data_IF_587067525903
#
_entry.id   IF_587067525903
#
_cell.length_a   1.000
_cell.length_b   1.000
_cell.length_c   1.000
_cell.angle_alpha   90.00
_cell.angle_beta   90.00
_cell.angle_gamma   90.00
#
_symmetry.space_group_name_H-M   'P 1'
#
loop_
_entity.id
_entity.type
_entity.pdbx_description
1 polymer ?
#
# COMPACT_ATOMS: atom_id res chain seq x y z
N UNK A 1 12.33 8.73 15.78
CA UNK A 1 13.41 9.63 15.33
C UNK A 1 12.13 10.78 16.74
N UNK A 2 12.45 11.43 17.46
CA UNK A 2 11.48 12.61 18.20
C UNK A 2 11.98 14.38 17.40
N UNK A 3 12.87 14.03 16.84
CA UNK A 3 13.60 15.05 15.84
C UNK A 3 12.08 15.09 14.65
N UNK A 4 12.21 14.07 13.78
CA UNK A 4 11.87 13.69 12.55
C UNK A 4 10.03 13.93 13.41
N UNK A 5 9.18 13.57 14.61
CA UNK A 5 8.42 13.63 14.65
C UNK A 5 7.79 15.31 15.15
N UNK A 6 8.80 16.02 15.35
CA UNK A 6 9.12 17.68 15.56
C UNK A 6 8.91 18.39 14.35
N UNK A 7 9.61 17.83 13.37
CA UNK A 7 9.36 18.17 11.83
C UNK A 7 8.07 18.31 11.08
N UNK A 8 7.79 16.75 11.28
CA UNK A 8 6.01 16.31 11.36
C UNK A 8 5.18 17.13 11.91
N UNK A 9 5.50 17.58 12.81
CA UNK A 9 4.21 18.37 13.67
C UNK A 9 4.57 20.02 13.20
N UNK A 10 5.76 20.33 12.72
CA UNK A 10 5.93 21.69 12.12
C UNK A 10 5.80 21.94 11.08
N UNK A 11 5.38 20.55 9.83
CA UNK A 11 5.24 20.43 8.64
C UNK A 11 6.41 21.00 7.88
N UNK A 12 7.68 20.82 8.62
CA UNK A 12 8.80 20.97 7.80
C UNK A 12 8.86 19.41 6.86
N UNK A 13 8.87 19.30 5.77
CA UNK A 13 8.77 18.36 5.01
C UNK A 13 10.49 18.61 4.54
N UNK A 14 10.58 20.07 3.85
CA UNK A 14 11.90 20.02 3.36
C UNK A 14 12.99 19.71 3.84
N UNK A 15 12.98 20.31 5.16
CA UNK A 15 14.10 19.97 6.04
C UNK A 15 14.92 18.18 6.14
N UNK A 16 13.21 17.62 6.47
CA UNK A 16 13.17 15.81 6.59
C UNK A 16 13.86 15.71 5.13
N UNK A 17 13.44 15.93 3.89
CA UNK A 17 14.09 15.36 2.78
C UNK A 17 15.21 15.97 2.08
N UNK A 18 16.06 17.01 2.87
CA UNK A 18 17.16 17.23 2.79
C UNK A 18 18.56 16.76 3.42
N UNK A 19 17.76 16.51 4.45
CA UNK A 19 18.33 15.47 5.34
C UNK A 19 18.47 13.92 4.97
N UNK A 20 17.11 13.54 4.58
CA UNK A 20 17.25 12.20 3.86
C UNK A 20 17.68 11.69 2.91
N UNK A 21 18.41 13.22 2.17
CA UNK A 21 18.74 13.05 0.25
C UNK A 21 20.12 13.28 0.60
N UNK A 22 20.97 13.70 1.50
CA UNK A 22 22.02 14.31 2.28
C UNK A 22 22.78 12.59 2.51
N UNK A 23 22.11 12.51 3.64
CA UNK A 23 22.17 10.66 4.11
C UNK A 23 22.05 9.89 3.11
N UNK A 24 21.58 9.72 2.06
CA UNK A 24 21.13 8.91 1.47
C UNK A 24 22.20 8.43 0.38
N UNK A 25 23.09 9.89 -0.11
CA UNK A 25 23.67 10.03 -0.85
C UNK A 25 25.31 9.61 0.01
N UNK A 26 25.20 9.88 1.10
CA UNK A 26 26.18 9.87 1.55
C UNK A 26 26.77 8.34 2.29
N UNK A 27 25.47 7.69 2.09
CA UNK A 27 25.11 6.10 2.50
C UNK A 27 25.74 5.51 0.94
N UNK A 28 25.19 5.98 -0.18
CA UNK A 28 25.62 5.64 -1.15
C UNK A 28 26.90 5.27 -1.55
N UNK A 29 27.34 6.50 -1.33
CA UNK A 29 29.13 6.60 -1.72
C UNK A 29 30.34 5.61 -1.01
N UNK A 30 29.44 5.42 0.35
CA UNK A 30 30.29 4.59 1.08
C UNK A 30 30.35 3.22 0.90
N UNK A 31 28.84 3.17 0.57
CA UNK A 31 28.27 1.09 -0.26
C UNK A 31 29.16 0.98 -1.60
N UNK A 32 29.31 1.98 -2.50
CA UNK A 32 29.74 2.06 -3.52
C UNK A 32 31.27 1.36 -3.12
N UNK A 33 32.15 2.52 -2.28
CA UNK A 33 33.32 2.26 -1.84
C UNK A 33 34.28 1.22 -1.50
N UNK A 34 32.98 0.74 -0.11
CA UNK A 34 33.19 -0.52 0.08
C UNK A 34 32.80 -1.73 -0.62
N UNK A 35 32.31 -1.61 -1.99
CA UNK A 35 31.82 -3.02 -3.23
C UNK A 35 33.62 -2.44 -3.88
N UNK A 36 33.61 -1.32 -4.24
CA UNK A 36 35.21 -1.48 -5.04
C UNK A 36 36.70 -2.18 -4.06
N UNK A 37 36.50 -1.68 -2.62
CA UNK A 37 37.18 -2.59 -1.50
C UNK A 37 36.77 -3.92 -1.88
N UNK A 38 36.37 -4.80 -2.27
CA UNK A 38 35.90 -5.89 -2.69
C UNK A 38 35.43 -6.54 -1.32
N UNK A 39 34.59 -6.01 -0.48
CA UNK A 39 34.26 -6.34 0.95
C UNK A 39 32.99 -7.31 0.59
N UNK A 40 32.36 -6.86 -0.56
CA UNK A 40 31.51 -8.40 -0.92
C UNK A 40 30.25 -7.89 -0.37
N UNK A 41 29.00 -8.76 0.04
CA UNK A 41 27.57 -8.61 1.30
C UNK A 41 27.63 -7.44 1.97
N UNK A 42 29.20 -7.12 2.83
CA UNK A 42 29.12 -6.37 3.44
C UNK A 42 29.38 -4.29 3.09
N UNK A 43 29.51 -4.57 1.60
CA UNK A 43 29.01 -2.99 0.87
C UNK A 43 27.23 -2.62 1.00
N UNK A 44 26.58 -3.66 1.42
CA UNK A 44 24.91 -3.57 1.54
C UNK A 44 25.16 -3.34 3.47
N UNK A 45 25.83 -3.44 3.97
CA UNK A 45 25.37 -3.56 5.45
C UNK A 45 25.72 -1.94 6.06
N UNK A 46 27.17 -2.27 5.28
CA UNK A 46 28.25 -0.60 5.63
C UNK A 46 27.37 0.70 4.77
N UNK A 47 26.27 0.56 3.65
CA UNK A 47 25.26 1.34 3.16
C UNK A 47 24.32 1.75 3.92
N UNK A 48 23.75 0.37 4.81
CA UNK A 48 22.58 0.31 5.21
C UNK A 48 22.72 1.35 6.57
N UNK A 49 23.52 1.28 7.41
CA UNK A 49 24.26 1.43 8.75
C UNK A 49 24.76 2.76 8.70
N UNK A 50 25.40 3.16 7.49
CA UNK A 50 25.73 4.35 7.55
C UNK A 50 24.64 5.80 7.19
N UNK A 51 23.88 5.01 6.26
CA UNK A 51 22.78 5.67 5.99
C UNK A 51 22.03 6.35 7.37
N UNK A 52 21.79 5.10 8.10
CA UNK A 52 21.35 5.58 9.59
C UNK A 52 21.81 6.40 10.64
N UNK A 53 22.60 6.09 10.46
CA UNK A 53 24.23 7.46 11.51
C UNK A 53 23.78 8.52 10.62
N UNK A 54 24.44 8.43 9.41
CA UNK A 54 24.04 10.13 9.02
C UNK A 54 22.75 10.53 9.05
N UNK A 55 21.34 9.75 8.95
CA UNK A 55 20.22 10.37 9.21
C UNK A 55 20.06 10.69 10.13
N UNK A 56 20.60 10.17 11.41
CA UNK A 56 20.12 10.47 12.59
C UNK A 56 21.22 11.78 12.83
N UNK A 57 22.45 11.68 12.38
CA UNK A 57 23.53 12.89 12.98
C UNK A 57 22.80 14.37 12.44
N UNK A 58 22.44 14.06 11.16
CA UNK A 58 21.82 15.44 10.51
C UNK A 58 20.74 15.77 11.15
N UNK A 59 19.76 14.72 11.66
CA UNK A 59 18.64 15.85 11.97
C UNK A 59 18.84 16.17 13.35
N UNK A 60 19.76 15.65 13.77
CA UNK A 60 20.28 16.23 15.13
C UNK A 60 20.72 17.54 14.75
N UNK A 61 21.47 17.83 14.20
CA UNK A 61 22.57 19.00 14.02
C UNK A 61 21.18 20.21 13.50
N UNK A 62 20.46 19.61 12.84
CA UNK A 62 19.64 20.64 12.18
C UNK A 62 18.42 21.18 13.38
N UNK A 63 17.98 20.21 14.11
CA UNK A 63 16.84 19.92 15.81
C UNK A 63 17.83 20.99 16.20
N UNK A 64 16.81 21.79 16.98
CA UNK A 64 17.37 22.57 17.93
C UNK A 64 16.94 21.74 19.76
N UNK A 65 16.05 20.56 19.33
CA UNK A 65 15.65 19.81 20.38
C UNK A 65 16.96 19.15 20.51
N UNK A 66 17.40 18.95 21.97
CA UNK A 66 18.37 18.06 22.56
C UNK A 66 17.81 17.22 23.79
N UNK A 67 17.63 15.72 23.99
CA UNK A 67 17.42 14.90 24.82
C UNK A 67 18.17 15.28 26.32
N UNK A 68 17.42 15.52 27.28
CA UNK A 68 17.74 15.92 28.63
C UNK A 68 18.06 14.46 28.88
N UNK A 69 19.23 14.38 29.99
CA UNK A 69 19.09 12.94 30.80
C UNK A 69 17.97 13.48 32.11
N UNK A 70 16.43 13.73 31.95
CA UNK A 70 15.81 13.69 33.04
C UNK A 70 14.90 12.67 32.34
N UNK A 71 14.38 11.91 33.93
CA UNK A 71 13.38 10.61 33.85
C UNK A 71 11.76 11.58 34.44
N UNK A 72 10.95 11.87 33.70
CA UNK A 72 9.73 11.72 34.52
C UNK A 72 8.82 10.59 34.19
N UNK A 73 8.79 9.95 35.55
CA UNK A 73 7.84 9.50 35.67
C UNK A 73 6.28 9.14 35.62
N UNK A 74 5.69 10.32 35.76
CA UNK A 74 4.57 10.99 35.33
C UNK A 74 4.23 10.68 33.46
N UNK A 75 5.03 11.41 32.88
CA UNK A 75 4.89 11.52 31.80
C UNK A 75 5.52 10.24 30.65
N UNK A 76 6.59 8.96 31.49
CA UNK A 76 6.50 7.95 31.39
C UNK A 76 5.30 7.53 31.07
N UNK A 77 4.52 7.19 32.78
CA UNK A 77 3.41 6.26 32.33
C UNK A 77 2.25 7.15 31.54
N UNK A 78 2.27 8.28 31.10
CA UNK A 78 0.85 8.59 30.13
C UNK A 78 1.26 8.16 29.08
N UNK A 79 2.56 8.32 28.52
CA UNK A 79 3.06 7.86 27.04
C UNK A 79 3.35 6.09 27.02
N UNK A 80 3.80 5.61 27.98
CA UNK A 80 4.00 3.80 27.89
C UNK A 80 2.41 3.38 27.90
N UNK A 81 1.50 3.82 28.48
CA UNK A 81 0.66 3.60 28.29
C UNK A 81 -0.81 3.29 26.78
N UNK A 82 -0.09 3.91 26.13
CA UNK A 82 -0.50 4.57 24.49
C UNK A 82 0.55 3.75 23.47
N UNK A 83 1.92 3.61 24.45
CA UNK A 83 2.75 3.32 23.31
C UNK A 83 2.90 1.57 23.23
N UNK A 84 2.30 1.35 24.57
CA UNK A 84 2.82 -0.40 24.86
C UNK A 84 1.41 -0.98 23.88
N UNK A 85 0.16 -0.17 23.67
CA UNK A 85 -1.32 -1.03 23.20
C UNK A 85 -0.40 -0.71 21.39
N UNK A 86 -0.02 0.31 20.89
CA UNK A 86 0.66 0.72 19.80
C UNK A 86 1.32 -0.50 19.43
N UNK A 87 2.56 -0.61 20.31
CA UNK A 87 3.63 -1.45 20.13
C UNK A 87 3.20 -3.15 20.30
N UNK A 88 2.32 -3.76 20.69
CA UNK A 88 1.16 -4.59 20.74
C UNK A 88 0.50 -4.73 19.34
N UNK A 89 -0.27 -4.12 19.06
CA UNK A 89 -0.79 -3.81 17.39
C UNK A 89 -0.06 -4.23 16.63
N UNK A 90 1.25 -3.57 16.70
CA UNK A 90 2.38 -3.51 15.47
C UNK A 90 3.02 -5.19 15.27
N UNK A 91 3.35 -5.27 16.87
CA UNK A 91 4.09 -6.82 17.25
C UNK A 91 2.40 -8.01 16.66
N UNK A 92 1.62 -7.31 16.83
CA UNK A 92 0.65 -8.51 16.76
C UNK A 92 0.25 -8.71 14.74
N UNK A 93 0.57 -7.30 14.49
CA UNK A 93 0.52 -7.07 12.76
C UNK A 93 1.58 -8.37 12.68
N UNK A 94 2.69 -7.62 12.65
CA UNK A 94 3.89 -7.82 12.34
C UNK A 94 4.08 -9.47 12.36
N UNK A 95 4.18 -10.24 13.66
CA UNK A 95 4.09 -11.36 13.93
C UNK A 95 2.60 -12.38 12.72
N UNK A 96 1.93 -11.75 12.53
CA UNK A 96 0.99 -12.60 11.58
C UNK A 96 1.41 -11.89 10.02
N UNK A 97 2.03 -11.07 10.06
CA UNK A 97 2.82 -11.03 8.25
C UNK A 97 3.65 -11.92 8.44
N UNK A 98 4.93 -12.18 9.34
CA UNK A 98 5.38 -13.18 9.00
C UNK A 98 5.16 -14.41 9.49
N UNK A 99 4.39 -14.62 10.52
CA UNK A 99 4.32 -16.11 10.66
C UNK A 99 3.28 -16.43 9.00
N UNK A 100 2.77 -15.83 8.29
CA UNK A 100 2.24 -16.51 7.05
C UNK A 100 3.06 -17.00 6.40
N UNK A 101 4.76 -15.84 5.99
CA UNK A 101 6.02 -16.31 5.44
C UNK A 101 6.19 -17.58 5.59
N UNK A 102 6.59 -17.85 7.24
CA UNK A 102 7.36 -18.65 7.76
C UNK A 102 6.16 -19.99 7.28
N UNK A 103 4.77 -19.97 7.82
CA UNK A 103 4.38 -21.13 7.45
C UNK A 103 4.24 -21.55 5.94
N UNK A 104 4.30 -20.72 4.95
CA UNK A 104 4.45 -21.00 3.48
C UNK A 104 6.27 -21.79 3.80
N UNK A 105 7.14 -21.14 3.88
CA UNK A 105 8.35 -21.64 3.89
C UNK A 105 8.38 -22.65 5.05
N UNK A 106 7.20 -23.30 5.34
CA UNK A 106 7.95 -24.32 6.32
C UNK A 106 7.27 -25.65 5.31
N UNK A 107 5.62 -25.13 4.97
CA UNK A 107 4.79 -26.27 4.37
C UNK A 107 5.00 -26.22 2.92
N UNK A 108 5.51 -25.38 2.24
CA UNK A 108 6.02 -25.57 0.49
C UNK A 108 7.31 -25.17 0.74
N UNK A 109 7.80 -25.79 -0.61
CA UNK A 109 9.39 -25.89 -1.06
C UNK A 109 9.80 -24.43 -1.01
N UNK A 110 11.20 -24.53 -0.84
CA UNK A 110 11.95 -23.32 -0.88
C UNK A 110 11.73 -22.42 -1.88
N UNK A 111 11.69 -23.20 -3.49
CA UNK A 111 11.56 -22.39 -5.05
C UNK A 111 10.02 -21.43 -4.57
N UNK A 112 8.83 -22.36 -4.12
CA UNK A 112 7.50 -22.36 -4.09
C UNK A 112 7.55 -20.57 -2.84
N UNK A 113 8.61 -20.72 -1.83
CA UNK A 113 8.31 -19.69 -1.04
C UNK A 113 9.19 -18.42 -1.52
N UNK A 114 10.47 -18.65 -2.44
CA UNK A 114 11.00 -17.58 -3.38
C UNK A 114 9.90 -17.35 -4.37
N UNK A 115 9.14 -17.86 -5.29
CA UNK A 115 8.30 -17.24 -5.79
C UNK A 115 7.14 -16.51 -5.37
N UNK A 116 6.90 -16.84 -4.51
CA UNK A 116 5.64 -16.33 -3.64
C UNK A 116 6.34 -15.00 -3.25
N UNK A 117 7.83 -14.96 -2.68
CA UNK A 117 8.32 -13.29 -1.82
C UNK A 117 8.32 -12.95 -2.92
N UNK A 118 8.73 -13.01 -4.38
CA UNK A 118 8.96 -12.35 -5.85
C UNK A 118 7.77 -11.32 -6.11
N UNK A 119 6.57 -12.37 -6.20
CA UNK A 119 5.06 -11.88 -6.50
C UNK A 119 4.77 -10.89 -5.81
N UNK A 120 4.91 -11.11 -4.00
CA UNK A 120 4.05 -10.06 -2.86
C UNK A 120 5.42 -9.13 -3.19
N UNK A 121 6.24 -9.17 -3.35
CA UNK A 121 7.27 -7.81 -3.61
C UNK A 121 6.94 -6.69 -4.48
N UNK A 122 6.40 -7.17 -5.47
CA UNK A 122 6.30 -7.00 -6.75
C UNK A 122 4.72 -6.24 -6.47
N UNK A 123 3.77 -7.24 -6.12
CA UNK A 123 2.40 -6.23 -5.27
C UNK A 123 2.78 -5.25 -4.18
N UNK A 124 3.85 -5.36 -3.45
CA UNK A 124 3.68 -4.53 -2.25
C UNK A 124 3.90 -3.44 -2.57
N UNK A 125 4.46 -2.79 -3.52
CA UNK A 125 5.23 -1.84 -4.90
C UNK A 125 3.73 -0.62 -4.66
N UNK A 126 3.09 -1.44 -5.29
CA UNK A 126 1.91 -0.33 -5.51
C UNK A 126 0.87 -0.45 -4.63
N UNK A 127 1.06 -1.05 -4.32
CA UNK A 127 -0.53 -1.43 -2.50
C UNK A 127 0.08 -0.41 -1.11
N UNK A 128 1.26 -0.17 -0.99
CA UNK A 128 1.56 0.06 0.57
C UNK A 128 1.84 1.51 0.15
N UNK A 129 2.75 2.06 -1.29
CA UNK A 129 2.75 3.23 -1.32
C UNK A 129 1.84 3.87 -1.65
N UNK A 130 1.03 3.18 -2.33
CA UNK A 130 -0.46 4.22 -2.81
C UNK A 130 -1.39 4.35 -1.29
N UNK A 131 -1.83 3.09 -0.54
CA UNK A 131 -2.00 3.40 0.78
C UNK A 131 -1.54 4.13 1.55
N UNK A 132 0.13 4.36 1.74
CA UNK A 132 0.74 5.72 2.47
C UNK A 132 -0.05 6.90 2.31
N UNK A 133 0.10 6.83 0.71
CA UNK A 133 -0.25 8.35 -0.28
C UNK A 133 -1.61 8.60 0.63
N UNK A 134 -2.82 7.96 0.31
CA UNK A 134 -3.70 7.73 0.41
C UNK A 134 -4.16 8.40 1.98
N UNK A 135 -3.79 7.34 2.87
CA UNK A 135 -3.82 7.73 4.69
C UNK A 135 -3.34 9.06 4.60
N UNK A 136 -1.76 9.19 4.26
CA UNK A 136 -1.38 10.96 4.75
C UNK A 136 -2.38 12.19 4.26
N UNK A 137 -3.22 12.22 3.38
CA UNK A 137 -4.28 13.23 3.08
C UNK A 137 -5.73 12.22 3.27
N UNK A 138 -6.51 11.45 2.96
CA UNK A 138 -7.48 11.17 3.43
C UNK A 138 -7.98 11.41 5.22
N UNK A 139 -6.74 11.14 5.85
CA UNK A 139 -7.24 11.17 7.11
C UNK A 139 -6.77 12.65 7.83
N UNK A 140 -5.95 13.51 7.33
CA UNK A 140 -6.19 14.62 8.39
C UNK A 140 -7.23 15.65 7.42
N UNK A 141 -8.10 15.43 6.22
CA UNK A 141 -9.13 16.16 5.60
C UNK A 141 -10.34 15.22 6.39
N UNK A 142 -10.52 14.77 6.59
CA UNK A 142 -11.71 14.12 7.07
C UNK A 142 -11.83 14.53 8.37
N UNK A 143 -10.75 14.03 9.28
CA UNK A 143 -10.48 14.41 10.96
C UNK A 143 -11.15 15.84 11.03
N UNK A 144 -10.30 17.00 9.66
CA UNK A 144 -10.70 18.22 9.76
C UNK A 144 -12.37 18.69 9.96
N UNK A 145 -12.94 18.05 9.19
CA UNK A 145 -14.30 18.55 9.20
C UNK A 145 -15.67 17.02 10.18
N UNK A 146 -14.70 16.56 10.76
CA UNK A 146 -15.37 15.70 11.52
C UNK A 146 -16.49 16.00 12.17
N UNK A 147 -16.76 17.56 12.46
CA UNK A 147 -18.12 17.82 13.50
C UNK A 147 -19.03 17.89 11.95
N UNK A 148 -19.05 17.88 10.81
CA UNK A 148 -20.09 17.81 9.78
C UNK A 148 -20.23 16.42 9.45
N UNK A 149 -20.96 15.71 9.81
CA UNK A 149 -21.79 13.83 9.35
C UNK A 149 -21.85 13.87 7.79
N UNK A 150 -22.76 15.19 7.52
CA UNK A 150 -22.97 14.70 5.99
C UNK A 150 -21.75 14.72 5.02
N UNK A 151 -21.14 16.52 5.58
CA UNK A 151 -19.77 16.72 4.82
C UNK A 151 -18.63 15.51 4.62
N UNK A 152 -18.67 14.85 5.97
CA UNK A 152 -17.36 13.57 5.96
C UNK A 152 -18.01 12.45 5.37
N UNK A 153 -19.34 12.55 4.84
CA UNK A 153 -19.57 11.01 4.07
C UNK A 153 -19.89 11.15 2.92
N UNK A 154 -20.12 12.99 2.35
CA UNK A 154 -19.62 13.32 1.45
C UNK A 154 -17.93 12.93 0.72
N UNK A 155 -17.01 13.48 1.72
CA UNK A 155 -15.65 13.55 0.81
C UNK A 155 -15.10 12.18 1.11
N UNK A 156 -15.52 11.54 1.94
CA UNK A 156 -15.56 9.64 2.41
C UNK A 156 -15.74 9.12 1.07
N UNK A 157 -16.79 8.86 0.99
CA UNK A 157 -17.31 8.59 -0.61
C UNK A 157 -16.38 9.12 -1.29
N UNK A 158 -16.24 10.23 -2.12
CA UNK A 158 -15.15 10.85 -2.88
C UNK A 158 -14.06 9.99 -3.06
N UNK A 159 -13.09 9.78 -1.80
CA UNK A 159 -11.96 9.04 -1.67
C UNK A 159 -12.01 7.79 -1.72
N UNK A 160 -12.97 7.09 -1.34
CA UNK A 160 -13.41 5.75 -2.28
C UNK A 160 -13.08 5.74 -3.30
N UNK A 161 -14.05 6.69 -4.08
CA UNK A 161 -13.96 6.67 -5.52
C UNK A 161 -12.77 6.89 -6.10
N UNK A 162 -12.48 7.96 -5.83
CA UNK A 162 -10.47 8.41 -6.29
C UNK A 162 -9.86 6.88 -6.10
N UNK A 163 -9.49 6.71 -4.66
CA UNK A 163 -8.72 5.40 -4.86
C UNK A 163 -8.83 4.34 -5.41
N UNK A 164 -10.35 4.02 -5.68
CA UNK A 164 -11.03 3.26 -6.58
C UNK A 164 -10.02 3.38 -7.96
N UNK A 165 -10.42 4.56 -8.83
CA UNK A 165 -10.09 4.88 -10.12
C UNK A 165 -8.37 4.02 -9.65
N UNK A 166 -7.59 4.98 -9.12
CA UNK A 166 -6.54 4.36 -9.27
C UNK A 166 -5.39 3.09 -8.86
N UNK A 167 -6.39 2.45 -7.57
CA UNK A 167 -5.66 1.21 -7.41
C UNK A 167 -6.51 0.50 -8.17
N UNK A 168 -7.37 -0.11 -8.29
CA UNK A 168 -8.40 -0.82 -9.77
C UNK A 168 -7.23 -1.20 -10.83
N UNK A 169 -7.09 0.02 -11.39
CA UNK A 169 -6.40 0.41 -12.64
C UNK A 169 -4.97 -0.15 -12.41
N UNK A 170 -4.52 0.63 -11.81
CA UNK A 170 -2.85 0.19 -11.52
C UNK A 170 -2.44 -1.44 -11.02
N UNK A 171 -3.06 -1.95 -10.02
CA UNK A 171 -3.36 -3.14 -9.77
C UNK A 171 -3.79 -4.36 -10.96
N UNK A 172 -4.54 -4.07 -11.48
CA UNK A 172 -5.26 -4.49 -12.07
C UNK A 172 -4.48 -4.58 -14.03
N UNK A 173 -3.96 -3.63 -13.85
CA UNK A 173 -2.65 -3.15 -15.07
C UNK A 173 -1.61 -4.29 -14.46
N UNK A 174 -1.17 -4.00 -13.43
CA UNK A 174 -0.02 -4.85 -12.75
C UNK A 174 -0.31 -6.42 -13.49
N UNK A 175 -1.37 -7.09 -12.87
CA UNK A 175 -1.98 -8.13 -13.48
C UNK A 175 -2.00 -8.45 -14.87
N UNK A 176 -1.99 -7.90 -15.82
CA UNK A 176 -2.23 -7.95 -17.20
C UNK A 176 -1.05 -8.15 -17.97
N UNK A 177 0.40 -6.99 -17.28
CA UNK A 177 1.55 -7.26 -17.61
C UNK A 177 2.66 -7.81 -16.95
N UNK A 178 2.29 -8.79 -15.93
CA UNK A 178 3.00 -9.54 -14.50
C UNK A 178 3.99 -10.32 -15.74
N UNK A 179 3.96 -10.90 -16.45
CA UNK A 179 4.61 -12.02 -17.57
C UNK A 179 5.49 -11.47 -18.07
N UNK A 180 5.78 -10.45 -18.84
CA UNK A 180 6.88 -9.59 -19.70
C UNK A 180 7.39 -8.98 -18.88
N UNK A 181 6.71 -8.40 -17.47
CA UNK A 181 7.39 -7.81 -16.18
C UNK A 181 8.42 -8.40 -15.68
N UNK A 182 8.26 -9.70 -14.88
CA UNK A 182 8.64 -10.23 -14.28
C UNK A 182 9.71 -11.25 -15.31
N UNK A 183 9.58 -11.56 -16.27
CA UNK A 183 10.33 -12.57 -17.11
C UNK A 183 11.61 -11.39 -17.49
N UNK A 184 11.14 -10.47 -18.08
CA UNK A 184 12.16 -9.03 -18.05
C UNK A 184 13.09 -8.50 -17.04
N UNK A 185 13.02 -8.32 -15.74
CA UNK A 185 13.25 -8.27 -14.83
C UNK A 185 13.96 -8.96 -14.08
N UNK A 186 13.52 -10.28 -13.19
CA UNK A 186 14.35 -11.41 -12.60
C UNK A 186 14.49 -12.92 -13.37
N UNK A 187 13.74 -12.88 -15.01
CA UNK A 187 13.92 -14.42 -15.46
C UNK A 187 12.74 -14.89 -15.87
N UNK A 188 12.95 -16.04 -16.20
CA UNK A 188 11.64 -16.87 -16.98
C UNK A 188 11.64 -18.21 -15.48
N UNK A 189 12.85 -18.45 -14.77
CA UNK A 189 12.81 -19.06 -13.87
C UNK A 189 11.44 -18.53 -12.80
N UNK A 190 11.23 -17.75 -12.83
CA UNK A 190 9.92 -17.12 -11.93
C UNK A 190 8.49 -17.16 -12.58
N UNK A 191 8.64 -17.89 -13.23
CA UNK A 191 7.36 -17.90 -13.80
C UNK A 191 5.87 -18.45 -12.79
N UNK A 192 5.72 -19.38 -11.68
CA UNK A 192 5.00 -19.21 -11.15
C UNK A 192 4.44 -18.11 -10.33
N UNK A 193 5.96 -17.03 -9.88
CA UNK A 193 5.46 -15.86 -9.35
C UNK A 193 4.55 -14.81 -10.11
N UNK A 194 4.40 -15.23 -11.73
CA UNK A 194 3.54 -14.49 -12.34
C UNK A 194 2.08 -14.85 -12.43
N UNK A 195 1.55 -16.13 -12.05
CA UNK A 195 0.62 -16.35 -11.52
C UNK A 195 0.22 -15.80 -10.04
N UNK A 196 0.89 -16.22 -9.29
CA UNK A 196 0.64 -15.54 -8.07
C UNK A 196 0.38 -13.77 -7.65
N UNK A 197 1.23 -13.59 -8.58
CA UNK A 197 0.90 -12.10 -8.67
C UNK A 197 -0.11 -11.80 -9.09
N UNK A 198 -0.42 -12.27 -10.38
CA UNK A 198 -1.98 -12.54 -10.77
C UNK A 198 -2.75 -12.54 -10.24
N UNK A 199 -3.21 -13.29 -8.92
CA UNK A 199 -3.92 -13.64 -8.33
C UNK A 199 -3.88 -13.09 -6.72
N UNK A 200 -2.65 -12.35 -6.37
CA UNK A 200 -2.70 -11.47 -5.25
C UNK A 200 -3.38 -10.35 -5.76
N UNK A 201 -3.02 -9.75 -6.63
CA UNK A 201 -3.40 -8.26 -7.22
C UNK A 201 -5.33 -8.40 -7.20
N UNK A 202 -5.74 -9.48 -7.08
CA UNK A 202 -7.42 -9.80 -7.45
C UNK A 202 -8.07 -9.43 -5.82
N UNK A 203 -7.10 -9.38 -4.95
CA UNK A 203 -7.24 -8.96 -3.19
C UNK A 203 -6.78 -7.49 -3.20
N UNK A 204 -5.14 -7.30 -3.48
CA UNK A 204 -4.87 -6.50 -3.51
C UNK A 204 -5.83 -4.86 -3.76
N UNK A 205 -6.34 -5.32 -5.17
CA UNK A 205 -7.43 -4.21 -5.13
C UNK A 205 -7.94 -3.28 -3.55
N UNK A 206 -8.60 -4.28 -2.98
CA UNK A 206 -9.39 -4.53 -1.46
C UNK A 206 -8.81 -3.79 -0.99
N UNK A 207 -7.42 -3.66 -0.79
CA UNK A 207 -6.58 -3.24 0.77
C UNK A 207 -6.53 -1.73 0.66
N UNK A 208 -6.33 -0.60 -0.16
CA UNK A 208 -6.49 0.80 0.28
C UNK A 208 -8.26 1.34 0.82
N UNK A 209 -8.83 0.57 0.42
CA UNK A 209 -10.34 0.70 0.59
C UNK A 209 -11.12 0.10 1.70
N UNK A 210 -10.06 -0.98 2.19
CA UNK A 210 -10.07 -1.58 3.84
C UNK A 210 -9.35 -0.66 4.94
N UNK A 211 -8.45 -0.17 4.29
CA UNK A 211 -7.96 1.12 5.15
C UNK A 211 -8.51 1.88 5.26
N UNK A 212 -9.50 2.84 4.40
CA UNK A 212 -10.13 4.00 4.51
C UNK A 212 -11.26 3.99 4.99
N UNK A 213 -12.37 2.25 4.98
CA UNK A 213 -13.13 2.14 5.91
C UNK A 213 -12.88 2.32 7.50
N UNK A 214 -11.52 1.42 7.85
CA UNK A 214 -10.93 1.31 9.26
C UNK A 214 -10.85 2.56 9.69
N UNK A 215 -10.27 4.00 8.67
CA UNK A 215 -9.56 5.58 9.26
C UNK A 215 -11.18 5.94 9.53
N UNK A 216 -12.27 5.29 8.55
CA UNK A 216 -13.39 6.10 8.67
C UNK A 216 -14.31 6.02 10.71
N UNK A 217 -13.92 4.67 10.97
CA UNK A 217 -14.64 4.13 12.42
C UNK A 217 -13.07 4.92 13.04
N UNK A 218 -11.73 5.15 13.14
CA UNK A 218 -11.29 6.12 13.72
C UNK A 218 -11.45 7.43 13.99
N UNK A 219 -12.07 8.28 13.15
CA UNK A 219 -12.93 9.34 13.11
C UNK A 219 -13.60 9.20 13.78
N UNK A 220 -14.69 8.17 13.69
CA UNK A 220 -15.80 8.13 14.59
C UNK A 220 -15.39 8.08 16.71
N UNK A 221 -14.21 8.27 16.43
CA UNK A 221 -13.35 7.99 17.73
C UNK A 221 -13.88 6.00 18.35
N UNK A 222 -14.20 5.23 17.26
CA UNK A 222 -14.60 4.33 17.40
C UNK A 222 -13.48 2.71 17.29
N UNK A 223 -12.44 2.73 17.67
CA UNK A 223 -11.19 1.95 18.66
C UNK A 223 -11.69 0.46 18.67
N UNK A 224 -13.17 0.86 19.73
CA UNK A 224 -13.47 -0.44 20.22
C UNK A 224 -13.80 -1.11 19.31
N UNK A 225 -14.56 -0.35 17.78
CA UNK A 225 -15.24 -1.59 16.85
C UNK A 225 -14.33 -1.97 16.03
N UNK A 226 -12.92 -1.24 16.00
CA UNK A 226 -11.89 -1.58 14.94
C UNK A 226 -10.84 -2.43 16.01
N UNK A 227 -10.83 -2.88 17.21
CA UNK A 227 -9.92 -3.47 17.70
C UNK A 227 -10.98 -4.71 17.51
N UNK A 228 -12.41 -4.86 17.90
CA UNK A 228 -13.09 -6.06 17.46
C UNK A 228 -13.37 -6.65 16.22
N UNK A 229 -13.14 -6.16 15.49
CA UNK A 229 -13.44 -6.40 13.84
C UNK A 229 -11.72 -6.86 13.80
N UNK A 230 -10.46 -6.23 14.18
CA UNK A 230 -9.44 -7.49 13.97
C UNK A 230 -9.41 -8.68 14.35
N UNK A 231 -10.17 -9.15 16.04
CA UNK A 231 -10.07 -10.24 16.38
C UNK A 231 -11.11 -11.05 15.51
N UNK A 232 -12.14 -10.55 15.12
CA UNK A 232 -13.51 -11.28 13.81
C UNK A 232 -12.79 -11.71 12.90
N UNK A 233 -11.44 -10.93 12.22
CA UNK A 233 -10.98 -10.65 11.20
C UNK A 233 -9.85 -12.12 11.41
N UNK A 234 -9.16 -12.19 12.36
CA UNK A 234 -8.26 -13.20 12.52
C UNK A 234 -8.58 -14.77 12.32
N UNK A 235 -9.81 -15.03 13.07
CA UNK A 235 -10.66 -16.06 13.43
C UNK A 235 -10.93 -16.34 12.29
N UNK A 236 -11.79 -15.38 11.48
CA UNK A 236 -11.95 -15.81 10.04
C UNK A 236 -11.15 -16.17 9.22
N UNK A 237 -10.34 -15.55 9.44
CA UNK A 237 -8.97 -15.53 8.09
C UNK A 237 -8.05 -17.06 8.43
N UNK A 238 -8.08 -17.96 9.61
CA UNK A 238 -7.21 -18.84 10.42
C UNK A 238 -8.19 -19.53 9.54
N UNK A 239 -9.13 -20.37 9.30
CA UNK A 239 -9.74 -21.30 8.94
C UNK A 239 -9.87 -21.53 7.25
N UNK A 240 -10.42 -20.09 6.83
CA UNK A 240 -10.02 -20.05 5.23
C UNK A 240 -9.07 -20.30 4.82
N UNK A 241 -7.37 -19.77 5.62
CA UNK A 241 -6.36 -19.76 5.15
C UNK A 241 -5.75 -21.03 5.67
N UNK A 242 -6.27 -22.11 6.60
CA UNK A 242 -5.83 -23.46 6.66
C UNK A 242 -5.95 -24.78 6.26
N UNK A 243 -7.26 -23.89 5.46
CA UNK A 243 -8.05 -24.88 4.48
C UNK A 243 -7.01 -24.55 3.05
N UNK A 244 -6.93 -23.62 2.26
CA UNK A 244 -6.14 -23.41 1.59
C UNK A 244 -4.75 -23.93 1.26
N UNK A 245 -3.89 -23.82 2.62
CA UNK A 245 -3.18 -24.27 2.78
C UNK A 245 -2.68 -26.05 2.29
N UNK A 246 -3.84 -26.68 2.88
CA UNK A 246 -4.01 -28.12 2.97
C UNK A 246 -4.06 -28.52 1.27
N UNK A 247 -4.55 -27.70 0.50
CA UNK A 247 -4.49 -27.91 -0.71
C UNK A 247 -3.21 -27.83 -1.50
N UNK A 248 -3.13 -26.72 -2.00
CA UNK A 248 -1.50 -26.01 -2.37
C UNK A 248 -1.57 -24.52 -2.49
N UNK A 249 -0.32 -24.00 -2.62
CA UNK A 249 -0.17 -22.91 -2.61
C UNK A 249 -0.87 -21.77 -3.50
N UNK A 250 -1.41 -22.09 -4.65
CA UNK A 250 -2.44 -21.15 -5.54
C UNK A 250 -3.83 -21.26 -4.82
N UNK A 251 -4.18 -22.70 -4.03
CA UNK A 251 -5.44 -22.59 -3.44
C UNK A 251 -5.62 -21.41 -2.23
N UNK A 252 -4.19 -21.54 -1.79
CA UNK A 252 -3.91 -20.72 -0.34
C UNK A 252 -4.43 -19.12 -0.81
N UNK A 253 -3.78 -19.10 -1.97
CA UNK A 253 -3.94 -17.34 -2.31
C UNK A 253 -5.50 -17.65 -3.00
N UNK A 254 -6.07 -17.72 -3.65
CA UNK A 254 -7.54 -18.27 -3.86
C UNK A 254 -8.68 -17.97 -2.56
N UNK A 255 -7.92 -18.71 -1.42
CA UNK A 255 -8.75 -18.60 0.14
C UNK A 255 -8.48 -17.11 0.69
N UNK A 256 -7.19 -16.93 0.44
CA UNK A 256 -6.91 -15.28 0.64
C UNK A 256 -7.86 -13.94 -0.27
N UNK A 257 -7.72 -14.36 -1.43
CA UNK A 257 -8.84 -13.59 -2.38
C UNK A 257 -10.20 -13.27 -1.50
N UNK A 258 -10.80 -15.01 -1.29
CA UNK A 258 -12.25 -14.95 -0.78
C UNK A 258 -12.41 -13.89 0.70
N UNK A 259 -11.07 -14.19 0.94
CA UNK A 259 -11.44 -13.88 2.68
C UNK A 259 -11.39 -12.15 2.61
N UNK A 260 -10.16 -12.06 1.45
CA UNK A 260 -10.14 -10.05 1.20
C UNK A 260 -11.40 -9.71 1.13
N UNK A 261 -12.27 -10.37 0.40
CA UNK A 261 -13.65 -9.88 -0.14
C UNK A 261 -14.76 -10.04 1.10
N UNK A 262 -14.26 -10.93 1.92
CA UNK A 262 -15.14 -10.97 3.14
C UNK A 262 -15.07 -9.94 4.43
N UNK A 263 -13.09 -9.72 4.54
CA UNK A 263 -12.68 -8.31 4.84
C UNK A 263 -13.45 -6.94 4.61
N UNK A 264 -13.62 -7.31 3.45
CA UNK A 264 -14.13 -5.83 3.13
C UNK A 264 -15.26 -5.78 3.53
N UNK A 265 -16.38 -6.51 3.52
CA UNK A 265 -17.89 -6.65 3.57
C UNK A 265 -17.97 -6.42 5.21
N UNK A 266 -17.16 -6.91 5.82
CA UNK A 266 -17.33 -6.47 7.64
C UNK A 266 -16.41 -5.45 7.92
N UNK A 267 -15.59 -4.77 7.52
CA UNK A 267 -15.10 -3.52 7.98
C UNK A 267 -16.26 -2.26 7.15
N UNK A 268 -16.89 -2.41 5.97
CA UNK A 268 -17.82 -1.75 5.33
C UNK A 268 -19.03 -1.93 6.02
N UNK A 269 -19.78 -2.93 7.01
CA UNK A 269 -21.24 -3.06 7.70
C UNK A 269 -21.21 -2.10 8.20
N UNK A 270 -20.01 -1.74 9.40
CA UNK A 270 -20.56 -1.03 10.74
C UNK A 270 -20.30 0.89 10.67
N UNK A 271 -19.31 1.21 9.22
CA UNK A 271 -19.46 2.08 8.62
C UNK A 271 -21.34 2.63 8.19
N UNK A 272 -22.26 1.82 8.06
CA UNK A 272 -23.92 1.82 7.72
C UNK A 272 -23.94 2.33 8.54
N UNK A 273 -24.05 2.24 9.67
CA UNK A 273 -24.46 2.61 11.01
C UNK A 273 -23.97 3.84 11.71
N UNK A 274 -23.06 5.24 11.02
CA UNK A 274 -22.36 5.54 11.44
C UNK A 274 -22.64 7.01 10.73
N UNK A 275 -22.63 6.70 9.09
CA UNK A 275 -22.01 7.27 8.28
C UNK A 275 -23.36 7.61 7.17
N UNK A 276 -24.15 6.24 6.97
CA UNK A 276 -25.29 6.12 6.28
C UNK A 276 -24.56 5.58 4.42
N UNK A 277 -23.38 4.98 4.47
CA UNK A 277 -22.79 4.96 3.36
C UNK A 277 -22.08 3.30 3.65
N UNK A 278 -23.22 2.22 3.64
CA UNK A 278 -22.74 0.94 3.92
C UNK A 278 -22.43 0.14 2.62
N UNK A 279 -22.51 -1.13 2.59
CA UNK A 279 -21.96 -1.99 1.71
C UNK A 279 -22.80 -2.24 0.24
N UNK A 280 -23.98 -1.66 0.41
CA UNK A 280 -24.98 -1.54 -1.02
C UNK A 280 -24.08 -0.46 -2.07
N UNK A 281 -23.65 0.46 -1.08
CA UNK A 281 -23.46 1.77 -2.16
C UNK A 281 -21.92 1.48 -1.96
N UNK A 282 -21.22 1.32 -1.22
CA UNK A 282 -19.78 1.15 -1.67
C UNK A 282 -19.39 0.42 -3.16
N UNK A 283 -20.12 -1.25 -3.08
CA UNK A 283 -20.34 -1.94 -3.64
C UNK A 283 -20.50 -1.10 -5.33
N UNK A 284 -21.65 -0.34 -5.23
CA UNK A 284 -22.76 0.04 -6.50
C UNK A 284 -21.74 1.20 -6.79
N UNK A 285 -21.30 2.16 -6.60
CA UNK A 285 -19.65 3.02 -6.65
C UNK A 285 -18.80 2.22 -7.36
N UNK A 286 -18.28 1.16 -6.80
CA UNK A 286 -16.86 0.80 -7.21
C UNK A 286 -17.36 -0.40 -8.36
N UNK A 287 -18.39 -1.05 -8.86
CA UNK A 287 -19.06 -1.65 -9.69
C UNK A 287 -18.73 -1.13 -11.10
N UNK A 288 -18.67 0.07 -11.09
CA UNK A 288 -18.66 0.37 -12.17
C UNK A 288 -16.98 0.86 -13.07
N UNK A 289 -16.25 1.17 -12.19
CA UNK A 289 -14.95 1.41 -12.03
C UNK A 289 -14.10 0.04 -12.20
N UNK A 290 -14.68 -1.09 -11.39
CA UNK A 290 -13.84 -2.31 -11.45
C UNK A 290 -13.98 -3.06 -13.26
N UNK A 291 -15.32 -2.75 -13.33
CA UNK A 291 -15.51 -3.44 -15.14
C UNK A 291 -14.91 -2.82 -16.08
N UNK A 292 -14.82 -1.48 -15.51
CA UNK A 292 -13.84 -0.33 -16.81
C UNK A 292 -12.26 -1.07 -16.68
N UNK A 293 -11.70 -0.79 -14.96
CA UNK A 293 -10.40 -1.42 -15.12
C UNK A 293 -9.82 -2.79 -15.48
N UNK A 294 -10.69 -3.93 -15.65
CA UNK A 294 -11.06 -5.03 -15.40
C UNK A 294 -10.91 -5.45 -16.55
N UNK A 295 -11.77 -4.35 -18.06
CA UNK A 295 -11.94 -4.87 -19.17
C UNK A 295 -10.99 -4.27 -20.01
N UNK A 296 -10.14 -2.88 -19.36
CA UNK A 296 -8.96 -2.49 -19.88
C UNK A 296 -7.50 -3.34 -19.92
N UNK A 297 -7.72 -4.06 -18.36
CA UNK A 297 -6.71 -5.03 -18.18
C UNK A 297 -7.03 -6.61 -18.82
N UNK A 298 -7.92 -6.81 -19.19
CA UNK A 298 -8.56 -8.07 -19.91
C UNK A 298 -7.68 -7.73 -21.34
N UNK A 299 -8.02 -6.34 -22.34
CA UNK A 299 -7.53 -5.98 -23.63
C UNK A 299 -5.96 -6.19 -23.48
N UNK A 300 -5.30 -5.38 -22.20
CA UNK A 300 -4.03 -5.35 -22.38
C UNK A 300 -3.15 -6.56 -22.17
N UNK A 301 -4.10 -7.59 -21.51
CA UNK A 301 -3.79 -9.12 -21.09
C UNK A 301 -3.39 -9.45 -22.13
N UNK A 302 -4.18 -9.63 -23.33
CA UNK A 302 -4.77 -10.07 -24.65
C UNK A 302 -3.67 -10.05 -25.88
N UNK A 303 -3.14 -9.08 -25.33
CA UNK A 303 -1.61 -9.04 -26.36
C UNK A 303 -0.51 -10.36 -25.72
N UNK A 304 -0.39 -10.53 -24.85
CA UNK A 304 0.22 -12.11 -24.49
C UNK A 304 0.22 -13.15 -25.33
N UNK A 305 -0.40 -13.17 -25.93
CA UNK A 305 -1.56 -14.33 -26.77
C UNK A 305 -0.78 -14.13 -28.10
N UNK A 306 -0.02 -12.93 -28.55
CA UNK A 306 0.49 -13.29 -29.88
C UNK A 306 1.97 -13.43 -29.67
N UNK A 307 2.52 -13.95 -28.70
CA UNK A 307 3.80 -15.05 -28.55
C UNK A 307 4.90 -14.12 -29.19
N UNK A 308 4.82 -12.72 -28.74
CA UNK A 308 6.28 -11.88 -28.94
C UNK A 308 6.87 -11.70 -27.43
N UNK A 309 8.16 -11.23 -28.11
CA UNK A 309 9.37 -10.42 -27.42
C UNK A 309 9.10 -10.10 -25.78
N UNK A 310 9.26 -10.12 -25.02
CA UNK A 310 8.74 -9.82 -23.46
C UNK A 310 9.16 -8.14 -23.94
N UNK A 311 9.72 -7.74 -24.25
CA UNK A 311 10.33 -6.13 -24.56
C UNK A 311 9.00 -5.40 -25.33
N UNK A 312 8.48 -6.19 -26.53
CA UNK A 312 7.08 -5.72 -27.70
C UNK A 312 6.35 -5.78 -26.77
N UNK A 313 5.99 -6.80 -25.94
CA UNK A 313 4.63 -7.19 -25.46
C UNK A 313 4.82 -6.17 -23.85
N UNK A 314 6.11 -5.80 -23.00
CA UNK A 314 5.62 -4.58 -22.40
C UNK A 314 5.21 -3.15 -23.09
N UNK A 315 6.11 -2.99 -23.50
CA UNK A 315 5.91 -2.02 -24.38
C UNK A 315 4.33 -1.36 -25.31
N UNK A 316 3.87 -2.66 -26.27
CA UNK A 316 2.95 -2.58 -26.18
C UNK A 316 1.99 -2.66 -25.26
N UNK A 317 1.82 -3.24 -24.27
CA UNK A 317 0.68 -3.36 -23.33
C UNK A 317 0.93 -1.76 -22.35
N UNK A 318 2.50 -1.48 -22.48
CA UNK A 318 2.15 0.21 -21.71
C UNK A 318 1.40 1.17 -22.61
N UNK A 319 2.01 0.98 -23.80
CA UNK A 319 1.57 1.93 -24.75
C UNK A 319 -0.07 1.59 -24.99
N UNK A 320 -0.88 0.58 -24.79
CA UNK A 320 -1.91 0.33 -24.97
C UNK A 320 -2.84 0.52 -23.89
N UNK A 321 -2.58 0.57 -23.01
CA UNK A 321 -3.03 0.56 -21.48
C UNK A 321 -3.23 2.33 -21.03
N UNK A 322 -2.28 2.87 -21.50
CA UNK A 322 -2.03 4.28 -21.16
C UNK A 322 -2.91 4.93 -21.97
N UNK A 323 -3.12 4.47 -23.38
CA UNK A 323 -4.31 4.61 -24.04
C UNK A 323 -5.57 4.33 -24.02
N UNK A 324 -6.03 3.36 -23.47
CA UNK A 324 -7.14 2.77 -23.22
C UNK A 324 -7.41 3.53 -21.95
N UNK A 325 -6.61 3.46 -20.68
CA UNK A 325 -6.84 4.39 -19.50
C UNK A 325 -7.68 5.55 -19.72
N UNK A 326 -6.52 6.28 -20.27
CA UNK A 326 -6.55 7.50 -20.80
C UNK A 326 -8.22 8.26 -21.75
N UNK A 327 -8.66 7.00 -22.76
CA UNK A 327 -9.68 7.59 -23.16
C UNK A 327 -10.67 7.07 -22.64
N UNK A 328 -10.67 6.02 -22.00
CA UNK A 328 -12.28 5.75 -21.14
C UNK A 328 -11.97 5.97 -20.02
N UNK A 329 -11.46 6.79 -19.19
CA UNK A 329 -11.51 7.89 -18.06
C UNK A 329 -12.40 9.22 -19.16
N UNK A 330 -11.59 9.86 -20.03
CA UNK A 330 -11.95 10.90 -20.65
C UNK A 330 -13.52 10.64 -21.22
N UNK A 331 -13.97 9.11 -21.65
CA UNK A 331 -15.45 9.45 -22.22
C UNK A 331 -16.27 8.86 -21.06
N UNK A 332 -15.78 8.56 -20.01
CA UNK A 332 -16.95 8.34 -19.04
C UNK A 332 -17.50 9.38 -18.07
N UNK A 333 -18.96 9.85 -17.98
CA UNK A 333 -19.64 10.85 -17.55
C UNK A 333 -19.30 10.25 -15.58
N UNK A 334 -18.73 10.04 -15.04
CA UNK A 334 -18.55 10.38 -13.37
C UNK A 334 -17.74 11.43 -13.36
N UNK A 335 -19.05 12.06 -12.54
CA UNK A 335 -18.68 13.49 -11.80
C UNK A 335 -17.73 13.49 -11.26
N UNK A 336 -17.26 12.42 -10.70
CA UNK A 336 -15.79 12.55 -9.80
C UNK A 336 -14.63 12.81 -10.56
N UNK A 337 -14.66 11.95 -11.78
CA UNK A 337 -13.48 11.77 -12.75
C UNK A 337 -13.46 13.67 -13.35
N UNK A 338 -14.31 14.31 -13.83
CA UNK A 338 -14.47 15.61 -14.15
C UNK A 338 -14.09 16.38 -13.04
N UNK A 339 -14.50 16.21 -11.46
CA UNK A 339 -13.26 17.02 -10.66
C UNK A 339 -11.94 16.46 -10.25
N UNK A 340 -11.91 15.37 -10.63
CA UNK A 340 -10.01 14.95 -10.61
C UNK A 340 -9.28 15.50 -11.56
N UNK A 341 -9.98 15.51 -13.04
CA UNK A 341 -9.37 16.40 -13.92
C UNK A 341 -9.42 17.70 -13.59
N UNK A 342 -10.08 18.54 -13.39
CA UNK A 342 -10.01 20.24 -12.44
C UNK A 342 -8.80 20.30 -11.50
N UNK A 343 -8.72 18.97 -10.98
CA UNK A 343 -7.52 19.56 -9.47
C UNK A 343 -6.28 18.92 -10.66
N UNK A 344 -6.36 17.69 -11.35
CA UNK A 344 -4.79 17.93 -11.91
C UNK A 344 -4.22 19.01 -12.68
N UNK A 345 -5.43 19.59 -14.00
CA UNK A 345 -5.24 20.85 -14.68
C UNK A 345 -5.31 21.82 -14.00
N UNK A 346 -5.14 21.82 -12.88
CA UNK A 346 -4.80 23.29 -11.35
C UNK A 346 -3.59 23.19 -11.49
N UNK A 347 -2.98 21.84 -10.70
CA UNK A 347 -1.81 21.91 -10.78
C UNK A 347 -0.51 21.74 -11.51
N UNK A 348 -1.25 20.67 -13.00
CA UNK A 348 -0.26 21.38 -14.24
C UNK A 348 -0.41 22.78 -14.56
N UNK A 349 -1.28 23.32 -14.73
CA UNK A 349 -1.14 24.59 -15.00
C UNK A 349 -0.39 25.65 -13.66
N UNK A 350 -0.17 25.28 -12.50
CA UNK A 350 0.85 25.97 -11.47
C UNK A 350 2.35 25.27 -11.87
N UNK A 351 2.44 23.77 -12.15
CA UNK A 351 3.85 24.08 -12.78
C UNK A 351 4.26 24.55 -13.75
N UNK A 352 3.32 24.78 -14.87
CA UNK A 352 3.86 24.99 -16.32
C UNK A 352 3.63 27.10 -15.96
N UNK A 353 3.73 27.14 -14.72
CA UNK A 353 4.19 29.11 -14.20
C UNK A 353 5.52 29.14 -13.16
N UNK A 354 5.74 28.22 -13.23
CA UNK A 354 6.95 27.67 -12.41
C UNK A 354 8.17 27.13 -13.72
#
# INVERSE_FOLDING_TARGET
FIQRTIYTKKIDFKTQAKVSLIASLGSGFLGVLSALLSLGVWSLVIQQISRQVLLSFFLWAYSEWRPSLVFSKESFRDLFGFGIKILGANVLNTFFRNIFTFIIGKIYSTEQLGQYTRAEQFNAIFTNNFTAILQRVSFPMLSSIQDEPKRVTYMFRKSIIYSSIITFSAVLFLAAVAKPLIFLMIGEKWSNAVTYLQIMSLYAILYPLQNLNLNMLNIAGRSDIILNLEFVKKIVFIPVFIVGVYFNIKAMLWTTVIYYYLEFLLNTYYIERYFHYGVYKQVKDLIPILVISFSVSIIVWGINLFEISNVLSLTLQVLTGCLLYFFVFRLIPISEYRELKIIIKKEINKLAKI
#
